data_IF_721776176913
#
_entry.id   IF_721776176913
#
_cell.length_a   1.000
_cell.length_b   1.000
_cell.length_c   1.000
_cell.angle_alpha   90.00
_cell.angle_beta   90.00
_cell.angle_gamma   90.00
#
_symmetry.space_group_name_H-M   'P 1'
#
loop_
_entity.id
_entity.type
_entity.pdbx_description
1 polymer ?
#
# COMPACT_ATOMS: atom_id res chain seq x y z
N UNK A 1 59.44 -70.08 -17.76
CA UNK A 1 60.10 -69.71 -19.53
C UNK A 1 58.92 -69.42 -19.92
N UNK A 2 59.05 -68.34 -20.65
CA UNK A 2 57.60 -67.88 -21.69
C UNK A 2 57.25 -66.31 -21.69
N UNK A 3 57.71 -65.95 -22.69
CA UNK A 3 57.47 -64.30 -22.63
C UNK A 3 56.66 -63.49 -23.21
N UNK A 4 56.37 -62.24 -22.92
CA UNK A 4 55.56 -61.54 -23.50
C UNK A 4 54.22 -61.03 -23.09
N UNK A 5 53.53 -59.71 -23.14
CA UNK A 5 54.14 -58.51 -23.51
C UNK A 5 53.34 -57.40 -23.29
N UNK A 6 53.71 -56.28 -22.79
CA UNK A 6 52.96 -54.53 -23.29
C UNK A 6 51.61 -55.04 -22.16
N UNK A 7 51.52 -53.25 -21.97
CA UNK A 7 51.52 -52.03 -21.80
C UNK A 7 51.40 -51.15 -20.57
N UNK A 8 52.58 -50.73 -20.23
CA UNK A 8 52.80 -49.34 -19.36
C UNK A 8 51.85 -48.08 -20.24
N UNK A 9 50.66 -47.46 -18.95
CA UNK A 9 50.35 -46.58 -19.27
C UNK A 9 50.50 -45.75 -17.94
N UNK A 10 51.67 -44.24 -18.14
CA UNK A 10 51.88 -43.65 -17.12
C UNK A 10 50.55 -42.65 -16.80
N UNK A 11 50.29 -43.04 -15.19
CA UNK A 11 49.31 -41.88 -15.00
C UNK A 11 50.32 -41.19 -13.90
N UNK A 12 50.02 -40.40 -14.47
CA UNK A 12 50.67 -38.84 -13.85
C UNK A 12 49.67 -38.47 -12.56
N UNK A 13 50.23 -38.54 -11.36
CA UNK A 13 49.34 -37.66 -10.18
C UNK A 13 49.90 -36.46 -10.04
N UNK A 14 48.92 -35.74 -10.37
CA UNK A 14 49.59 -34.01 -10.87
C UNK A 14 48.38 -33.34 -8.85
N UNK A 15 49.98 -33.44 -8.65
CA UNK A 15 49.50 -32.78 -6.79
C UNK A 15 48.83 -31.12 -7.33
N UNK A 16 47.40 -31.02 -7.01
CA UNK A 16 46.54 -30.11 -7.40
C UNK A 16 46.72 -29.46 -5.88
N UNK A 17 47.07 -28.22 -5.73
CA UNK A 17 47.84 -27.16 -4.33
C UNK A 17 46.04 -26.37 -4.23
N UNK A 18 45.91 -26.87 -3.09
CA UNK A 18 44.62 -26.48 -2.41
C UNK A 18 44.31 -24.96 -2.04
N UNK A 19 44.64 -23.88 -2.98
CA UNK A 19 44.41 -22.58 -2.69
C UNK A 19 42.78 -22.17 -2.30
N UNK A 20 42.49 -21.72 -1.11
CA UNK A 20 41.45 -21.64 -0.34
C UNK A 20 41.10 -20.00 -1.28
N UNK A 21 40.24 -20.21 -2.06
CA UNK A 21 39.31 -18.35 -2.29
C UNK A 21 38.07 -18.89 -1.57
N UNK A 22 38.05 -17.69 -0.55
CA UNK A 22 36.88 -17.69 0.08
C UNK A 22 36.00 -16.37 -1.50
N UNK A 23 35.05 -17.64 -1.81
CA UNK A 23 34.25 -17.18 -2.71
C UNK A 23 32.82 -16.22 -1.93
N UNK A 24 33.02 -14.99 -1.77
CA UNK A 24 31.80 -14.39 -1.47
C UNK A 24 30.53 -14.64 -2.00
N UNK A 25 30.35 -16.03 -1.31
CA UNK A 25 28.42 -15.74 -2.57
C UNK A 25 27.91 -14.54 -2.01
N UNK A 26 27.93 -14.08 -2.52
CA UNK A 26 26.71 -12.43 -2.65
C UNK A 26 25.50 -13.39 -2.70
N UNK A 27 24.75 -12.89 -1.29
CA UNK A 27 23.65 -13.74 -1.45
C UNK A 27 22.61 -12.84 -2.28
N UNK A 28 22.56 -13.42 -3.26
CA UNK A 28 21.01 -12.56 -4.20
C UNK A 28 20.40 -12.63 -3.57
N UNK A 29 20.09 -11.64 -2.84
CA UNK A 29 18.47 -11.64 -1.93
C UNK A 29 17.10 -12.02 -3.10
N UNK A 30 16.86 -12.86 -3.15
CA UNK A 30 15.36 -12.97 -4.33
C UNK A 30 14.44 -11.66 -3.83
N UNK A 31 14.15 -11.32 -4.68
CA UNK A 31 12.72 -10.56 -4.89
C UNK A 31 12.46 -9.42 -4.10
N UNK A 32 13.13 -8.26 -3.74
CA UNK A 32 12.97 -6.97 -3.40
C UNK A 32 11.38 -6.59 -4.66
N UNK A 33 9.96 -6.39 -3.65
CA UNK A 33 8.95 -6.09 -4.21
C UNK A 33 9.39 -4.55 -5.51
N UNK A 34 9.31 -4.47 -6.53
CA UNK A 34 9.46 -3.16 -7.46
C UNK A 34 8.40 -1.75 -6.58
N UNK A 35 9.09 -1.39 -5.65
CA UNK A 35 8.30 -0.37 -5.34
C UNK A 35 8.05 1.49 -5.86
N UNK A 36 6.96 1.10 -6.39
CA UNK A 36 6.51 2.47 -6.58
C UNK A 36 5.67 3.36 -5.71
N UNK A 37 6.26 4.90 -5.88
CA UNK A 37 6.30 6.06 -4.73
C UNK A 37 5.46 7.14 -5.94
N UNK A 38 5.41 7.09 -7.17
CA UNK A 38 5.16 7.99 -7.66
C UNK A 38 3.97 7.37 -8.82
N UNK A 39 2.54 7.85 -8.89
CA UNK A 39 1.70 7.51 -10.49
C UNK A 39 0.73 8.73 -11.16
N UNK A 40 1.38 8.53 -11.90
CA UNK A 40 0.54 9.53 -12.91
C UNK A 40 0.24 8.90 -14.40
N UNK A 41 -0.15 10.13 -14.77
CA UNK A 41 -0.83 10.08 -16.69
C UNK A 41 -0.06 10.79 -17.12
N UNK A 42 0.68 10.97 -18.37
CA UNK A 42 1.28 11.95 -19.14
C UNK A 42 1.42 11.32 -20.88
N UNK A 43 1.86 12.31 -20.86
CA UNK A 43 2.41 12.28 -22.68
C UNK A 43 4.04 12.23 -23.04
N UNK A 44 4.42 11.36 -23.51
CA UNK A 44 6.17 11.46 -23.94
C UNK A 44 5.83 12.88 -25.15
N UNK A 45 7.07 13.52 -24.86
CA UNK A 45 7.19 14.95 -25.37
C UNK A 45 8.54 14.39 -26.52
N UNK A 46 9.46 14.00 -25.66
CA UNK A 46 10.21 13.87 -26.32
C UNK A 46 11.40 12.67 -25.89
N UNK A 47 12.52 11.84 -26.44
CA UNK A 47 13.39 10.57 -25.90
C UNK A 47 14.41 11.12 -26.23
N UNK A 48 15.10 10.48 -25.50
CA UNK A 48 16.96 10.69 -25.59
C UNK A 48 17.02 11.88 -24.52
N UNK A 49 16.28 12.61 -24.16
CA UNK A 49 16.33 14.25 -23.23
C UNK A 49 15.99 14.06 -22.43
N UNK A 50 15.98 15.33 -21.46
CA UNK A 50 16.08 15.44 -20.27
C UNK A 50 15.40 16.82 -19.55
N UNK A 51 14.02 17.04 -19.17
CA UNK A 51 13.54 17.79 -18.58
C UNK A 51 14.30 18.79 -17.68
N UNK A 52 15.01 18.14 -16.62
CA UNK A 52 15.88 18.02 -15.53
C UNK A 52 17.46 17.99 -15.59
N UNK A 53 17.95 19.18 -15.67
CA UNK A 53 19.47 19.62 -16.27
C UNK A 53 20.61 18.70 -15.07
N UNK A 54 20.26 17.88 -14.24
CA UNK A 54 21.01 17.08 -12.99
C UNK A 54 20.84 15.59 -13.59
N UNK A 55 20.25 15.89 -14.44
CA UNK A 55 19.86 14.12 -15.37
C UNK A 55 20.56 14.46 -16.61
N UNK A 56 21.47 13.47 -17.41
CA UNK A 56 22.38 13.33 -18.09
C UNK A 56 21.55 13.07 -19.18
N UNK A 57 21.18 13.35 -20.72
CA UNK A 57 20.83 12.79 -21.68
C UNK A 57 21.34 11.64 -22.05
N UNK A 58 20.20 10.35 -21.99
CA UNK A 58 20.39 9.00 -22.35
C UNK A 58 19.24 8.58 -23.19
N UNK A 59 20.21 7.52 -23.91
CA UNK A 59 18.41 6.86 -24.74
C UNK A 59 17.68 6.26 -24.23
N UNK A 60 17.77 5.96 -22.71
CA UNK A 60 16.63 5.48 -21.84
C UNK A 60 15.71 6.82 -21.42
N UNK A 61 15.98 7.66 -21.27
CA UNK A 61 15.22 8.93 -20.96
C UNK A 61 14.18 9.14 -21.65
N UNK A 62 13.07 9.86 -21.24
CA UNK A 62 11.32 10.19 -21.94
C UNK A 62 11.08 11.40 -21.22
N UNK A 63 11.25 12.49 -21.79
CA UNK A 63 10.67 13.69 -21.15
C UNK A 63 8.69 13.76 -21.48
N UNK A 64 8.16 13.13 -20.31
CA UNK A 64 6.90 13.48 -19.98
C UNK A 64 6.12 14.56 -19.64
N UNK A 65 5.53 15.03 -20.16
CA UNK A 65 4.50 16.35 -20.17
C UNK A 65 3.13 15.62 -19.18
N UNK A 66 3.11 15.80 -18.17
CA UNK A 66 2.82 15.38 -16.98
C UNK A 66 0.93 16.24 -17.04
N UNK A 67 0.03 15.29 -17.35
CA UNK A 67 -1.43 15.56 -17.65
C UNK A 67 -2.18 15.38 -16.27
N UNK A 68 -1.91 14.25 -15.81
CA UNK A 68 -2.94 13.98 -13.86
C UNK A 68 -2.02 13.29 -13.01
N UNK A 69 -1.78 13.33 -11.78
CA UNK A 69 -1.32 13.11 -10.81
C UNK A 69 -1.87 12.19 -10.10
N UNK A 70 -1.87 10.93 -9.82
CA UNK A 70 -2.63 9.89 -9.66
C UNK A 70 -1.98 9.78 -8.06
N UNK A 71 -1.00 9.55 -7.55
CA UNK A 71 -0.29 9.23 -6.03
C UNK A 71 1.23 9.53 -6.32
N UNK A 72 1.99 10.43 -4.74
CA UNK A 72 2.93 10.77 -5.16
C UNK A 72 2.97 11.19 -3.96
N UNK A 73 4.85 11.06 -3.41
CA UNK A 73 4.78 11.28 -1.80
C UNK A 73 4.49 13.22 -1.91
N UNK A 74 4.26 13.20 -0.57
CA UNK A 74 4.19 14.62 0.10
C UNK A 74 5.17 15.97 0.03
N UNK A 75 6.20 15.53 -0.60
CA UNK A 75 7.43 16.41 -0.57
C UNK A 75 8.16 16.76 -2.03
N UNK A 76 6.90 15.90 -2.81
CA UNK A 76 7.01 16.33 -4.36
C UNK A 76 6.15 17.23 -5.18
N UNK A 77 6.72 17.93 -5.54
CA UNK A 77 5.99 19.04 -5.61
C UNK A 77 5.95 19.20 -7.20
N UNK A 78 5.38 17.83 -7.64
CA UNK A 78 5.16 17.99 -9.47
C UNK A 78 3.09 18.14 -9.20
N UNK A 79 2.95 18.75 -10.34
CA UNK A 79 1.75 19.22 -10.87
C UNK A 79 1.39 18.92 -12.67
N UNK A 80 -0.50 18.94 -12.50
CA UNK A 80 -0.44 18.84 -14.28
C UNK A 80 0.30 19.78 -15.00
N UNK A 81 0.70 19.87 -16.16
CA UNK A 81 1.49 21.25 -16.85
C UNK A 81 2.89 20.75 -16.69
N UNK A 82 3.65 20.06 -15.65
CA UNK A 82 5.30 20.05 -15.33
C UNK A 82 5.46 18.82 -16.37
N UNK A 83 6.98 19.29 -16.41
CA UNK A 83 7.84 18.11 -17.16
C UNK A 83 8.68 17.34 -16.59
N UNK A 84 8.46 15.93 -16.47
CA UNK A 84 9.27 14.74 -16.04
C UNK A 84 10.30 14.42 -16.87
N UNK A 85 11.81 14.30 -16.38
CA UNK A 85 12.13 12.97 -17.00
C UNK A 85 12.24 11.80 -16.31
N UNK A 86 11.47 10.72 -17.07
CA UNK A 86 11.47 9.20 -16.72
C UNK A 86 12.91 8.69 -17.51
N UNK A 87 13.15 7.76 -16.45
CA UNK A 87 14.44 6.99 -17.32
C UNK A 87 13.41 5.24 -17.35
N UNK A 88 13.50 5.09 -18.88
CA UNK A 88 12.42 4.01 -18.78
C UNK A 88 13.14 2.42 -18.86
N UNK A 89 12.47 1.34 -18.51
CA UNK A 89 12.62 0.12 -18.83
C UNK A 89 13.16 0.03 -19.85
N UNK A 90 12.03 -0.10 -20.84
CA UNK A 90 12.46 0.15 -22.25
C UNK A 90 12.08 1.07 -22.80
N UNK A 91 12.66 2.07 -23.55
CA UNK A 91 11.93 2.93 -24.30
C UNK A 91 11.83 2.77 -25.88
N UNK A 92 12.13 1.25 -26.08
CA UNK A 92 11.39 0.95 -27.71
C UNK A 92 10.49 1.12 -27.82
N UNK A 93 9.38 0.91 -26.63
CA UNK A 93 8.01 0.77 -27.01
C UNK A 93 7.30 2.22 -26.88
N UNK A 94 7.82 3.39 -26.42
CA UNK A 94 7.33 4.50 -26.55
C UNK A 94 7.65 5.27 -27.73
N UNK A 95 7.06 5.49 -28.54
CA UNK A 95 6.91 7.18 -29.39
C UNK A 95 6.61 8.06 -28.66
N UNK A 96 7.35 9.15 -29.44
CA UNK A 96 6.75 10.65 -29.27
C UNK A 96 4.99 10.62 -29.79
N UNK A 97 4.68 11.16 -28.53
CA UNK A 97 3.15 11.68 -28.76
C UNK A 97 2.60 9.93 -27.90
N UNK A 98 3.19 9.10 -27.54
CA UNK A 98 2.73 8.21 -26.42
C UNK A 98 2.24 8.80 -25.24
N UNK A 99 1.37 8.36 -25.03
CA UNK A 99 -0.03 8.21 -23.60
C UNK A 99 0.60 7.19 -23.11
N UNK A 100 0.47 7.03 -21.70
CA UNK A 100 0.89 6.32 -20.67
C UNK A 100 0.15 6.46 -19.46
N UNK A 101 -0.01 5.78 -18.31
CA UNK A 101 -0.23 5.86 -17.59
C UNK A 101 1.72 5.28 -16.31
N UNK A 102 2.06 5.72 -15.74
CA UNK A 102 3.43 5.00 -15.25
C UNK A 102 3.24 4.99 -14.28
N UNK A 103 3.77 4.05 -13.29
CA UNK A 103 4.23 3.53 -12.00
C UNK A 103 5.41 3.89 -11.95
N UNK A 104 6.06 4.99 -10.95
CA UNK A 104 7.49 5.45 -11.22
C UNK A 104 8.20 5.42 -9.54
N UNK A 105 9.87 4.83 -9.64
CA UNK A 105 10.15 5.22 -8.48
C UNK A 105 10.95 6.37 -8.49
N UNK A 106 10.46 7.71 -7.72
CA UNK A 106 11.34 8.28 -8.01
C UNK A 106 12.74 8.53 -7.18
N UNK A 107 13.45 9.41 -7.81
CA UNK A 107 15.09 9.14 -8.11
C UNK A 107 15.14 10.47 -7.89
N UNK A 108 15.15 11.19 -8.10
CA UNK A 108 15.80 13.03 -7.60
C UNK A 108 14.47 14.09 -7.95
N UNK A 109 14.64 14.64 -6.49
CA UNK A 109 13.69 15.89 -6.24
C UNK A 109 14.66 16.83 -5.68
N UNK A 110 13.91 18.03 -6.54
CA UNK A 110 14.46 19.55 -6.36
C UNK A 110 13.68 20.68 -7.02
N UNK A 111 14.34 21.27 -8.00
CA UNK A 111 13.28 22.19 -8.59
C UNK A 111 13.09 21.08 -10.27
N UNK A 112 12.93 20.32 -9.69
CA UNK A 112 12.72 19.40 -11.30
C UNK A 112 12.62 17.81 -10.22
N UNK A 113 12.02 17.00 -11.30
CA UNK A 113 11.80 15.56 -10.62
C UNK A 113 12.80 15.01 -11.98
N UNK A 114 12.99 13.26 -11.48
CA UNK A 114 12.96 12.63 -12.50
C UNK A 114 13.03 11.27 -11.23
N UNK A 115 12.57 10.41 -12.51
CA UNK A 115 12.15 9.13 -12.09
C UNK A 115 12.41 8.10 -12.80
N UNK A 116 12.18 6.90 -12.23
CA UNK A 116 13.02 5.34 -12.96
C UNK A 116 11.32 4.71 -12.86
N UNK A 117 10.83 4.12 -14.41
CA UNK A 117 9.56 3.67 -14.52
C UNK A 117 10.29 2.41 -13.83
N UNK A 118 9.27 1.89 -13.18
CA UNK A 118 8.63 0.21 -12.38
C UNK A 118 8.37 -0.44 -13.42
N UNK A 119 6.88 0.69 -14.11
CA UNK A 119 5.96 0.06 -15.03
C UNK A 119 5.28 0.69 -15.72
N UNK A 120 4.35 0.94 -16.91
CA UNK A 120 3.56 1.43 -17.09
C UNK A 120 2.39 0.77 -18.42
N UNK A 121 1.39 1.30 -18.28
CA UNK A 121 0.00 1.16 -18.81
C UNK A 121 -0.09 1.81 -19.93
N UNK A 122 0.24 1.61 -21.86
CA UNK A 122 -0.19 2.44 -23.23
C UNK A 122 -1.46 2.83 -23.06
N UNK A 123 -1.73 3.84 -23.24
CA UNK A 123 -2.96 4.52 -23.25
C UNK A 123 -2.97 4.94 -25.20
N UNK A 124 -4.03 4.27 -25.67
CA UNK A 124 -3.96 4.18 -27.23
C UNK A 124 -4.18 5.60 -27.56
N UNK A 125 -3.64 6.53 -28.58
CA UNK A 125 -3.60 7.32 -29.43
C UNK A 125 -4.64 7.35 -30.13
N UNK A 126 -5.84 7.46 -30.27
CA UNK A 126 -6.69 7.23 -30.59
C UNK A 126 -8.48 7.91 -29.72
N UNK A 127 -8.33 8.38 -29.06
CA UNK A 127 -9.92 8.98 -28.58
C UNK A 127 -9.39 10.33 -28.39
N UNK A 128 -9.15 11.00 -29.52
CA UNK A 128 -9.69 12.80 -28.97
C UNK A 128 -10.82 13.04 -29.71
N UNK A 129 -11.66 11.81 -29.40
CA UNK A 129 -13.48 12.14 -29.30
C UNK A 129 -13.85 11.34 -28.53
N UNK A 130 -13.78 11.44 -26.82
CA UNK A 130 -14.91 10.95 -26.39
C UNK A 130 -14.57 11.36 -24.77
N UNK A 131 -14.46 12.04 -24.21
CA UNK A 131 -14.81 12.49 -22.78
C UNK A 131 -15.42 11.69 -22.00
N UNK A 132 -16.15 10.56 -22.72
CA UNK A 132 -17.15 9.78 -22.21
C UNK A 132 -16.42 8.28 -22.05
N UNK A 133 -15.63 7.35 -22.72
CA UNK A 133 -14.49 6.84 -22.58
C UNK A 133 -14.50 6.14 -21.16
N UNK A 134 -12.86 7.27 -21.37
CA UNK A 134 -12.13 7.56 -19.92
C UNK A 134 -13.02 7.38 -18.05
N UNK A 135 -13.84 8.60 -18.93
CA UNK A 135 -14.69 9.36 -17.94
C UNK A 135 -15.37 8.15 -17.19
N UNK A 136 -16.02 7.08 -18.49
CA UNK A 136 -16.65 5.94 -17.65
C UNK A 136 -15.76 4.91 -16.95
N UNK A 137 -15.52 4.69 -17.73
CA UNK A 137 -13.94 4.05 -17.10
C UNK A 137 -13.74 4.20 -15.64
N UNK A 138 -13.87 5.75 -15.01
CA UNK A 138 -13.59 6.36 -13.66
C UNK A 138 -14.49 6.36 -12.61
N UNK A 139 -15.76 6.73 -13.63
CA UNK A 139 -17.11 6.74 -12.72
C UNK A 139 -17.13 5.07 -12.93
N UNK A 140 -17.28 4.13 -13.63
CA UNK A 140 -17.00 2.53 -13.41
C UNK A 140 -16.31 2.61 -12.37
N UNK A 141 -15.17 2.63 -11.96
CA UNK A 141 -14.59 2.27 -11.01
C UNK A 141 -14.96 2.88 -9.49
N UNK A 142 -15.04 4.49 -9.73
CA UNK A 142 -15.77 5.13 -8.79
C UNK A 142 -16.74 4.55 -8.18
N UNK A 143 -18.01 3.91 -8.98
CA UNK A 143 -19.01 3.65 -8.56
C UNK A 143 -18.69 2.09 -7.93
N UNK A 144 -17.73 1.21 -8.34
CA UNK A 144 -17.30 0.25 -7.76
C UNK A 144 -16.88 0.32 -6.39
N UNK A 145 -15.76 1.57 -5.94
CA UNK A 145 -15.77 1.83 -4.54
C UNK A 145 -16.66 2.45 -3.96
N UNK A 146 -17.44 3.07 -4.47
CA UNK A 146 -18.57 3.97 -3.79
C UNK A 146 -19.76 2.36 -3.52
N UNK A 147 -19.82 1.46 -4.05
CA UNK A 147 -20.43 0.46 -3.86
C UNK A 147 -19.77 -0.90 -2.90
N UNK A 148 -18.74 -0.55 -2.81
CA UNK A 148 -17.69 -1.82 -1.85
C UNK A 148 -17.75 -0.51 -0.77
N UNK A 149 -17.79 0.70 -0.45
CA UNK A 149 -17.71 1.66 0.54
C UNK A 149 -19.15 2.03 1.41
N UNK A 150 -20.21 1.48 0.26
CA UNK A 150 -22.06 1.65 0.86
C UNK A 150 -21.67 0.32 1.53
N UNK A 151 -21.46 -1.05 0.69
CA UNK A 151 -21.43 -2.28 1.62
C UNK A 151 -20.67 -2.13 2.76
N UNK A 152 -19.64 -1.57 2.71
CA UNK A 152 -18.70 -1.67 4.37
C UNK A 152 -19.80 -0.97 5.56
N UNK A 153 -20.33 0.53 5.04
CA UNK A 153 -21.05 1.21 5.70
C UNK A 153 -22.72 0.63 6.60
N UNK A 154 -22.78 -0.56 5.74
CA UNK A 154 -23.82 -1.29 5.75
C UNK A 154 -24.01 -1.69 6.56
N UNK A 155 -22.70 -2.72 6.13
CA UNK A 155 -22.35 -3.75 7.37
C UNK A 155 -21.60 -3.73 8.65
N UNK A 156 -21.25 -1.93 9.17
CA UNK A 156 -20.88 -1.45 10.38
C UNK A 156 -22.07 -1.22 11.25
N UNK A 157 -22.12 -1.81 12.55
CA UNK A 157 -22.99 -1.30 13.60
C UNK A 157 -22.93 0.05 13.60
N UNK A 158 -21.60 0.96 13.82
CA UNK A 158 -21.69 2.35 13.76
C UNK A 158 -20.21 2.94 12.82
N UNK A 159 -20.87 4.25 12.72
CA UNK A 159 -19.73 5.08 11.85
C UNK A 159 -19.91 6.51 12.62
N UNK A 160 -18.51 6.84 12.66
CA UNK A 160 -18.00 7.72 13.71
C UNK A 160 -16.72 8.40 12.68
N UNK A 161 -16.67 9.78 12.78
CA UNK A 161 -15.46 10.25 12.95
C UNK A 161 -15.26 11.26 13.87
N UNK A 162 -13.42 10.81 14.48
CA UNK A 162 -13.12 11.50 15.97
C UNK A 162 -11.51 10.65 15.15
N UNK A 163 -10.86 11.16 16.46
CA UNK A 163 -9.23 11.37 17.15
C UNK A 163 -8.89 10.20 17.87
N UNK A 164 -7.90 9.28 17.70
CA UNK A 164 -7.40 8.10 18.91
C UNK A 164 -6.57 9.34 19.67
N UNK A 165 -7.13 8.76 20.96
CA UNK A 165 -6.71 9.64 21.95
C UNK A 165 -5.58 9.03 23.16
N UNK A 166 -5.66 7.48 22.73
CA UNK A 166 -4.64 6.24 23.62
C UNK A 166 -4.85 5.19 23.06
N UNK A 167 -3.81 4.85 23.23
CA UNK A 167 -3.82 3.75 22.67
C UNK A 167 -2.96 2.73 23.53
N UNK A 168 -3.70 1.66 23.62
CA UNK A 168 -3.04 0.61 25.07
C UNK A 168 -3.01 -0.98 25.01
N UNK A 169 -2.90 -1.82 26.10
CA UNK A 169 -2.86 -2.77 26.17
C UNK A 169 -4.38 -3.60 26.34
N UNK A 170 -5.25 -4.39 25.90
CA UNK A 170 -6.37 -5.03 26.48
C UNK A 170 -6.83 -4.78 27.73
N UNK A 171 -8.01 -3.89 28.18
CA UNK A 171 -8.29 -4.14 29.53
C UNK A 171 -8.89 -5.17 29.42
N UNK A 172 -8.30 -5.87 30.34
CA UNK A 172 -9.19 -7.43 30.74
C UNK A 172 -10.35 -6.92 31.14
N UNK A 173 -12.07 -7.23 31.35
CA UNK A 173 -12.96 -7.63 32.58
C UNK A 173 -12.19 -8.61 33.13
N UNK A 174 -12.68 -8.98 34.46
CA UNK A 174 -12.49 -10.00 35.41
C UNK A 174 -12.84 -11.26 34.97
N UNK A 175 -11.52 -12.17 34.27
CA UNK A 175 -11.55 -13.28 33.52
C UNK A 175 -12.97 -14.24 33.84
N UNK A 176 -13.23 -14.44 32.96
CA UNK A 176 -14.33 -15.76 32.58
C UNK A 176 -13.23 -17.06 32.53
N UNK A 177 -12.50 -18.18 33.00
CA UNK A 177 -11.85 -18.83 32.38
C UNK A 177 -11.58 -19.55 31.28
N UNK A 178 -10.85 -19.74 30.24
CA UNK A 178 -11.01 -20.71 29.56
C UNK A 178 -10.82 -20.07 28.10
N UNK A 179 -9.98 -19.70 26.99
CA UNK A 179 -9.36 -19.53 26.23
C UNK A 179 -8.40 -20.44 25.99
N UNK A 180 -8.13 -21.24 25.08
CA UNK A 180 -7.32 -22.42 24.94
C UNK A 180 -6.02 -21.26 23.98
N UNK A 181 -4.78 -21.50 24.14
CA UNK A 181 -3.36 -20.75 23.02
C UNK A 181 -3.76 -21.08 21.93
N UNK A 182 -4.76 -20.44 21.20
CA UNK A 182 -4.73 -19.78 19.84
C UNK A 182 -3.31 -19.78 18.37
N UNK A 183 -2.73 -20.67 17.87
CA UNK A 183 -1.66 -20.38 16.89
C UNK A 183 -1.78 -18.95 16.19
N UNK A 184 -2.88 -18.88 15.84
CA UNK A 184 -2.54 -16.92 15.59
C UNK A 184 -2.81 -15.82 16.60
N UNK A 185 -2.38 -15.78 17.60
CA UNK A 185 -2.43 -14.92 18.86
C UNK A 185 -2.38 -13.67 18.15
N UNK A 186 -3.61 -12.59 18.39
CA UNK A 186 -3.77 -11.10 18.04
C UNK A 186 -3.04 -10.09 18.78
N UNK A 187 -2.70 -10.87 20.26
CA UNK A 187 -2.03 -10.07 20.92
C UNK A 187 -2.95 -8.07 21.13
N UNK A 188 -4.17 -8.92 21.47
CA UNK A 188 -4.99 -7.23 21.37
C UNK A 188 -4.44 -5.72 21.87
N UNK A 189 -4.89 -4.84 21.29
CA UNK A 189 -4.40 -3.84 22.02
C UNK A 189 -5.87 -2.53 22.34
N UNK A 190 -6.14 -1.97 22.57
CA UNK A 190 -7.31 -0.97 22.57
C UNK A 190 -6.88 0.36 22.34
N UNK A 191 -7.93 1.30 21.38
CA UNK A 191 -7.32 2.37 21.07
C UNK A 191 -8.88 3.33 21.43
N UNK A 192 -8.67 4.48 22.07
CA UNK A 192 -9.67 4.97 22.50
C UNK A 192 -9.94 6.20 21.72
N UNK A 193 -11.00 6.58 21.27
CA UNK A 193 -11.25 7.27 20.29
C UNK A 193 -12.15 8.68 20.85
N UNK A 194 -12.13 9.49 20.55
CA UNK A 194 -12.72 10.90 21.14
C UNK A 194 -13.47 11.26 19.91
N UNK A 195 -14.81 10.93 20.07
CA UNK A 195 -15.70 11.27 18.75
C UNK A 195 -16.69 12.45 18.58
N UNK A 196 -16.16 13.00 17.36
CA UNK A 196 -16.09 14.55 17.07
C UNK A 196 -17.99 14.76 16.14
N UNK A 197 -18.07 13.53 15.30
CA UNK A 197 -19.15 13.62 14.14
C UNK A 197 -19.89 11.87 14.52
N UNK A 198 -21.15 11.74 14.94
CA UNK A 198 -21.72 10.31 14.67
C UNK A 198 -22.28 10.63 13.55
N UNK A 199 -21.84 9.32 12.48
CA UNK A 199 -22.77 9.12 10.95
C UNK A 199 -23.47 8.08 10.64
N UNK A 200 -23.34 6.90 11.79
CA UNK A 200 -24.56 6.01 11.65
C UNK A 200 -24.48 5.20 13.25
N UNK A 201 -25.46 5.01 13.69
CA UNK A 201 -25.36 4.45 15.07
C UNK A 201 -24.89 4.06 16.23
N UNK A 202 -24.20 5.90 16.30
CA UNK A 202 -23.77 6.26 17.94
C UNK A 202 -25.08 7.05 18.43
N UNK A 203 -25.36 6.87 20.12
CA UNK A 203 -26.31 7.40 20.35
C UNK A 203 -24.80 8.23 21.53
N UNK A 204 -24.98 9.49 21.35
CA UNK A 204 -24.79 10.60 23.05
C UNK A 204 -23.00 9.97 23.67
N UNK A 205 -22.45 9.31 22.36
CA UNK A 205 -21.04 8.81 22.72
C UNK A 205 -19.80 9.36 22.95
N UNK A 206 -19.08 10.04 23.62
CA UNK A 206 -18.39 10.62 22.85
C UNK A 206 -17.31 10.19 22.80
N UNK A 207 -16.94 9.23 23.81
CA UNK A 207 -15.75 8.51 23.35
C UNK A 207 -15.92 7.31 23.38
N UNK A 208 -15.52 6.05 22.76
CA UNK A 208 -15.36 4.88 22.53
C UNK A 208 -14.14 3.96 22.35
N UNK A 209 -14.22 3.07 22.61
CA UNK A 209 -13.02 1.39 22.48
C UNK A 209 -12.88 0.90 21.21
N UNK A 210 -11.88 0.85 20.72
CA UNK A 210 -11.86 0.06 19.55
C UNK A 210 -10.54 -0.82 20.11
N UNK A 211 -10.89 -2.68 19.61
CA UNK A 211 -10.15 -3.39 19.56
C UNK A 211 -9.15 -3.61 18.45
N UNK A 212 -7.63 -4.00 18.30
CA UNK A 212 -6.65 -3.99 17.54
C UNK A 212 -5.95 -5.29 17.21
N UNK A 213 -5.58 -5.93 16.68
CA UNK A 213 -4.58 -6.81 16.87
C UNK A 213 -3.12 -5.64 16.82
N UNK A 214 -2.15 -6.14 17.80
CA UNK A 214 -1.10 -5.98 17.23
C UNK A 214 0.11 -6.73 16.09
N UNK A 215 -0.21 -8.44 16.46
CA UNK A 215 -0.08 -9.30 16.09
C UNK A 215 0.69 -8.99 14.34
N UNK A 216 1.63 -9.23 14.33
CA UNK A 216 1.94 -9.46 12.45
C UNK A 216 1.94 -10.72 11.70
N UNK A 217 1.55 -11.37 12.75
CA UNK A 217 0.70 -12.79 12.08
C UNK A 217 -0.28 -12.56 10.49
N UNK A 218 -0.11 -13.79 9.59
CA UNK A 218 -1.14 -13.68 8.28
C UNK A 218 -2.59 -13.47 8.71
N UNK A 219 -2.81 -13.68 9.85
CA UNK A 219 -4.39 -13.57 10.14
C UNK A 219 -4.91 -12.18 10.28
N UNK A 220 -3.74 -11.24 10.87
CA UNK A 220 -4.17 -9.71 11.65
C UNK A 220 -3.14 -8.86 10.73
N UNK A 221 -2.34 -9.12 9.54
CA UNK A 221 -0.99 -8.22 8.92
C UNK A 221 -1.33 -7.10 8.38
N UNK A 222 -2.66 -7.12 7.47
CA UNK A 222 -3.53 -6.34 6.85
C UNK A 222 -4.45 -5.42 7.99
N UNK A 223 -4.97 -6.05 8.94
CA UNK A 223 -5.46 -5.14 10.66
C UNK A 223 -5.05 -3.73 10.59
N UNK A 224 -6.15 -2.38 10.35
CA UNK A 224 -5.55 -1.14 11.01
C UNK A 224 -4.71 -1.56 12.32
N UNK A 225 -3.89 -0.39 12.48
CA UNK A 225 -3.22 -0.49 13.56
C UNK A 225 -3.89 1.00 14.15
N UNK A 226 -3.88 1.43 15.15
CA UNK A 226 -3.62 2.73 15.45
C UNK A 226 -2.19 3.59 16.27
N UNK A 227 -2.50 4.57 16.10
CA UNK A 227 -1.94 5.56 17.21
C UNK A 227 -2.30 6.80 17.61
N UNK A 228 -2.16 7.06 18.51
CA UNK A 228 -2.36 8.40 19.32
C UNK A 228 -2.21 9.47 18.13
N UNK A 229 -3.24 10.58 18.93
CA UNK A 229 -3.50 11.75 17.54
C UNK A 229 -3.77 11.20 16.47
N UNK A 230 -3.84 10.13 15.55
CA UNK A 230 -4.58 9.95 14.48
C UNK A 230 -6.34 10.42 14.28
N UNK A 231 -6.75 10.95 13.37
CA UNK A 231 -7.60 11.04 12.83
C UNK A 231 -8.53 10.65 12.07
N UNK A 232 -9.57 10.16 12.02
CA UNK A 232 -10.17 9.39 10.80
C UNK A 232 -11.79 9.02 11.16
N UNK A 233 -11.84 8.51 9.71
CA UNK A 233 -13.29 8.11 9.80
C UNK A 233 -13.29 6.32 9.92
N UNK A 234 -14.41 6.02 11.13
CA UNK A 234 -14.21 4.52 11.52
C UNK A 234 -15.20 3.91 11.39
N UNK A 235 -15.56 2.92 10.58
CA UNK A 235 -16.61 1.87 10.38
C UNK A 235 -16.66 0.52 11.15
N UNK A 236 -17.18 0.55 12.51
CA UNK A 236 -16.90 -0.14 13.31
C UNK A 236 -17.76 -1.30 13.61
N UNK A 237 -17.61 -2.34 13.71
CA UNK A 237 -18.61 -3.43 14.14
C UNK A 237 -18.36 -4.05 15.57
N UNK A 238 -18.97 -4.44 16.42
CA UNK A 238 -19.09 -4.85 17.81
C UNK A 238 -18.30 -6.09 17.89
N UNK A 239 -17.29 -5.91 18.78
CA UNK A 239 -16.60 -6.77 19.28
C UNK A 239 -17.32 -8.16 19.66
N UNK A 240 -17.14 -8.98 18.60
CA UNK A 240 -17.29 -10.37 18.72
C UNK A 240 -15.93 -11.09 18.54
N UNK A 241 -14.62 -10.70 18.02
CA UNK A 241 -13.62 -11.31 17.77
C UNK A 241 -12.28 -11.70 19.03
N UNK A 242 -12.21 -10.55 19.54
CA UNK A 242 -11.76 -10.66 20.72
C UNK A 242 -12.19 -11.82 22.06
N UNK A 243 -13.58 -11.70 21.49
CA UNK A 243 -14.69 -12.52 22.29
C UNK A 243 -14.90 -12.05 23.90
N UNK A 244 -14.45 -11.25 24.36
CA UNK A 244 -14.86 -10.20 25.32
C UNK A 244 -15.39 -9.06 24.58
N UNK A 245 -16.84 -9.10 24.70
CA UNK A 245 -17.47 -7.55 23.95
C UNK A 245 -17.26 -6.26 24.94
N UNK A 246 -16.71 -6.58 25.92
CA UNK A 246 -17.35 -5.37 26.83
C UNK A 246 -15.60 -4.52 27.25
N UNK A 247 -15.19 -3.63 27.82
CA UNK A 247 -13.70 -3.46 28.10
C UNK A 247 -14.15 -2.59 29.09
N UNK A 248 -13.21 -1.66 29.86
CA UNK A 248 -12.97 -0.66 30.78
C UNK A 248 -12.67 0.59 30.24
N UNK A 249 -13.26 2.15 29.96
CA UNK A 249 -13.31 3.13 29.93
C UNK A 249 -13.76 4.22 31.28
N UNK A 250 -12.66 4.53 31.65
CA UNK A 250 -12.29 5.72 32.53
C UNK A 250 -13.49 5.12 34.05
N UNK A 251 -12.92 3.79 34.38
CA UNK A 251 -13.54 3.12 35.31
C UNK A 251 -15.26 2.38 35.15
N UNK A 252 -15.85 2.84 34.20
CA UNK A 252 -17.35 2.16 33.93
C UNK A 252 -17.00 1.46 32.23
N UNK A 253 -17.66 -0.07 32.38
CA UNK A 253 -17.67 -0.77 31.49
C UNK A 253 -18.11 -0.52 30.48
N UNK A 254 -18.04 -0.40 29.31
CA UNK A 254 -18.59 0.19 27.98
C UNK A 254 -18.22 -1.31 26.38
N UNK A 255 -19.02 -0.92 25.71
CA UNK A 255 -18.86 -1.75 24.41
C UNK A 255 -17.79 -1.48 24.18
N UNK A 256 -16.51 -2.92 23.45
CA UNK A 256 -15.74 -2.76 22.70
C UNK A 256 -16.05 -2.44 21.44
N UNK A 257 -15.32 -1.84 20.42
CA UNK A 257 -15.47 -2.04 18.96
C UNK A 257 -14.18 -2.99 17.96
N UNK A 258 -14.41 -2.94 16.91
CA UNK A 258 -13.75 -3.62 16.03
C UNK A 258 -13.41 -2.96 14.74
N UNK A 259 -12.35 -2.27 14.17
CA UNK A 259 -12.10 -2.55 12.93
C UNK A 259 -10.96 -3.29 12.57
N UNK A 260 -11.34 -4.29 11.41
CA UNK A 260 -10.08 -5.51 11.25
C UNK A 260 -9.41 -5.17 9.65
N UNK A 261 -10.56 -4.81 8.93
CA UNK A 261 -10.20 -4.50 7.30
C UNK A 261 -9.76 -3.36 7.39
N UNK A 262 -8.29 -3.10 6.61
CA UNK A 262 -7.77 -1.63 6.07
C UNK A 262 -9.06 -0.64 5.35
N UNK A 263 -10.51 -1.31 4.82
CA UNK A 263 -11.33 -0.37 3.73
C UNK A 263 -12.13 -0.15 5.85
N UNK A 264 -12.07 -0.17 6.90
CA UNK A 264 -12.52 0.09 8.18
C UNK A 264 -12.22 1.56 8.48
N UNK A 265 -10.85 2.06 8.51
CA UNK A 265 -10.49 2.89 8.69
C UNK A 265 -10.19 3.56 7.67
N UNK A 266 -10.83 5.18 7.94
CA UNK A 266 -10.58 5.92 6.35
C UNK A 266 -10.02 7.23 7.03
N UNK A 267 -9.94 8.02 6.38
CA UNK A 267 -9.10 9.58 6.34
C UNK A 267 -10.55 10.23 6.76
N UNK A 268 -10.06 11.52 7.74
CA UNK A 268 -11.01 12.10 7.72
C UNK A 268 -11.77 13.53 7.01
N UNK A 269 -10.67 12.98 5.90
CA UNK A 269 -11.61 13.93 4.96
C UNK A 269 -12.45 13.12 3.72
N UNK A 270 -12.44 11.69 4.50
CA UNK A 270 -14.10 10.77 3.69
C UNK A 270 -14.73 11.30 4.33
N UNK A 271 -15.07 11.97 5.56
CA UNK A 271 -16.15 12.09 6.43
C UNK A 271 -17.79 12.73 5.44
N UNK A 272 -17.13 13.24 4.80
CA UNK A 272 -18.25 14.03 3.80
C UNK A 272 -19.32 12.66 2.86
N UNK A 273 -17.67 12.13 2.02
CA UNK A 273 -18.39 11.13 1.32
C UNK A 273 -19.07 10.36 1.68
N UNK A 274 -18.50 9.94 3.02
CA UNK A 274 -19.41 8.90 4.31
C UNK A 274 -20.48 9.06 4.48
N UNK A 275 -20.87 10.42 4.64
CA UNK A 275 -21.60 10.82 5.07
C UNK A 275 -22.96 10.75 3.91
N UNK A 276 -22.79 11.20 2.76
CA UNK A 276 -22.99 11.49 1.34
C UNK A 276 -23.91 9.92 1.01
N UNK A 277 -22.73 8.91 0.98
CA UNK A 277 -23.40 7.49 0.91
C UNK A 277 -23.88 6.60 1.62
N UNK A 278 -24.25 6.99 3.09
CA UNK A 278 -24.88 6.63 4.47
C UNK A 278 -26.13 7.00 4.29
N UNK A 279 -27.04 8.20 3.66
CA UNK A 279 -28.06 8.75 3.22
C UNK A 279 -28.85 8.44 2.17
N UNK A 280 -28.22 7.71 1.44
CA UNK A 280 -28.75 7.35 -0.10
C UNK A 280 -29.03 6.01 0.17
N UNK A 281 -30.23 5.55 0.02
CA UNK A 281 -30.17 4.08 0.04
C UNK A 281 -29.95 3.57 -1.92
N UNK A 282 -29.52 2.24 -1.50
CA UNK A 282 -29.10 1.74 -3.44
C UNK A 282 -30.20 1.81 -4.00
#
# INVERSE_FOLDING_TARGET
>A
MGRGNLTVHSLRIVMLLVIGAFVCVGQTSPNSPTKFDLVLVGTVTQKGESSFREVPRSSKNLVVQVEKVLDKPQSVALKPGDSLTVVAKDPSVFSKGARAMFYLAGWIYGRGVAAREVSHDMLQAGAAAAGGGENRMQEMRKQQRDQELRARIAAADMVVVGTVTEVRPESKPVPTRGRGLSEHNPAWQEAVINVQSNLKGAQGQNQLVVRFPKSMDVAWYLAPRFKEGQSGTFLLKKDVVSGVPKTMLAGTPVQAWTALSPGDVLSGVDADRVRELSVRKP
#
